data_IF_329190854679
#
_entry.id   IF_329190854679
#
_cell.length_a   1.000
_cell.length_b   1.000
_cell.length_c   1.000
_cell.angle_alpha   90.00
_cell.angle_beta   90.00
_cell.angle_gamma   90.00
#
_symmetry.space_group_name_H-M   'P 1'
#
loop_
_entity.id
_entity.type
_entity.pdbx_description
1 polymer ?
#
# COMPACT_ATOMS: atom_id res chain seq x y z
N UNK A 1 -29.99 20.50 -4.95
CA UNK A 1 -30.12 19.35 -5.81
C UNK A 1 -31.01 18.01 -5.33
N UNK A 2 -31.88 17.78 -6.00
CA UNK A 2 -32.80 16.32 -5.90
C UNK A 2 -31.41 14.98 -5.96
N UNK A 3 -31.51 14.48 -4.55
CA UNK A 3 -30.44 13.09 -3.80
C UNK A 3 -31.27 12.09 -5.25
N UNK A 4 -29.64 11.77 -5.85
CA UNK A 4 -29.53 11.12 -7.18
C UNK A 4 -30.46 9.70 -6.25
N UNK A 5 -31.18 8.61 -6.96
CA UNK A 5 -31.22 7.24 -6.48
C UNK A 5 -30.00 6.54 -6.74
N UNK A 6 -30.01 5.31 -6.10
CA UNK A 6 -29.15 4.25 -6.47
C UNK A 6 -28.85 4.11 -7.73
N UNK A 7 -29.71 3.29 -8.49
CA UNK A 7 -29.91 3.45 -9.69
C UNK A 7 -29.32 4.54 -10.71
N UNK A 8 -29.68 5.96 -10.40
CA UNK A 8 -29.25 7.03 -11.41
C UNK A 8 -27.62 7.53 -11.10
N UNK A 9 -27.31 6.82 -9.59
CA UNK A 9 -26.08 6.76 -9.24
C UNK A 9 -25.18 5.98 -10.13
N UNK A 10 -25.70 4.30 -10.34
CA UNK A 10 -24.71 3.62 -10.97
C UNK A 10 -25.13 3.72 -12.52
N UNK A 11 -26.00 4.27 -13.19
CA UNK A 11 -26.26 4.44 -14.63
C UNK A 11 -25.38 5.67 -15.05
N UNK A 12 -25.31 6.86 -14.13
CA UNK A 12 -24.67 7.70 -14.56
C UNK A 12 -22.98 7.75 -14.54
N UNK A 13 -22.93 7.02 -13.65
CA UNK A 13 -20.97 6.42 -13.46
C UNK A 13 -21.17 5.74 -14.83
N UNK A 14 -21.96 4.37 -15.29
CA UNK A 14 -21.57 3.89 -16.55
C UNK A 14 -21.60 5.48 -17.35
N UNK A 15 -22.02 5.87 -17.58
CA UNK A 15 -22.36 7.12 -18.58
C UNK A 15 -21.68 8.04 -18.40
N UNK A 16 -20.79 8.90 -17.37
CA UNK A 16 -19.90 9.74 -17.33
C UNK A 16 -18.47 9.51 -17.31
N UNK A 17 -17.69 8.19 -16.93
CA UNK A 17 -16.81 7.81 -16.42
C UNK A 17 -16.05 6.90 -17.42
N UNK A 18 -14.42 6.94 -17.67
CA UNK A 18 -14.08 5.75 -18.47
C UNK A 18 -14.37 4.43 -17.94
N UNK A 19 -14.82 3.31 -18.47
CA UNK A 19 -15.03 2.17 -17.70
C UNK A 19 -14.04 1.49 -17.73
N UNK A 20 -12.89 1.72 -16.35
CA UNK A 20 -11.71 0.70 -15.71
C UNK A 20 -11.79 0.00 -14.70
N UNK A 21 -12.71 0.33 -14.49
CA UNK A 21 -12.95 -0.32 -13.01
C UNK A 21 -13.99 -1.12 -12.96
N UNK A 22 -14.15 -2.97 -12.17
CA UNK A 22 -14.64 -3.80 -11.84
C UNK A 22 -15.62 -3.06 -10.54
N UNK A 23 -16.56 -2.48 -10.05
CA UNK A 23 -17.32 -1.51 -9.19
C UNK A 23 -17.74 -2.76 -8.35
N UNK A 24 -17.52 -2.88 -7.04
CA UNK A 24 -19.06 -3.83 -5.89
C UNK A 24 -20.63 -3.17 -6.18
N UNK A 25 -21.56 -3.94 -6.52
CA UNK A 25 -22.73 -3.31 -6.68
C UNK A 25 -23.38 -2.31 -5.73
N UNK A 26 -22.23 -1.32 -4.97
CA UNK A 26 -22.82 -1.06 -3.42
C UNK A 26 -22.48 0.58 -3.86
N UNK A 27 -23.71 1.53 -3.22
CA UNK A 27 -23.70 2.78 -3.02
C UNK A 27 -23.61 2.98 -2.20
N UNK A 28 -22.81 3.79 -1.79
CA UNK A 28 -21.94 4.02 -0.52
C UNK A 28 -22.43 5.58 -0.11
N UNK A 29 -23.36 5.51 1.44
CA UNK A 29 -23.59 6.91 1.81
C UNK A 29 -22.97 7.35 2.79
N UNK A 30 -22.76 6.70 4.39
CA UNK A 30 -21.77 7.05 5.09
C UNK A 30 -20.82 5.90 5.35
N UNK A 31 -19.39 6.15 6.29
CA UNK A 31 -18.61 5.00 7.08
C UNK A 31 -18.77 5.90 8.21
N UNK A 32 -18.27 4.99 9.25
CA UNK A 32 -17.70 4.93 10.48
C UNK A 32 -17.07 3.85 11.28
N UNK A 33 -15.68 4.06 11.52
CA UNK A 33 -14.57 3.04 12.08
C UNK A 33 -14.70 1.71 11.55
N UNK A 34 -15.22 0.70 11.41
CA UNK A 34 -15.05 -0.41 10.16
C UNK A 34 -16.43 -0.67 9.45
N UNK A 35 -17.46 0.49 9.46
CA UNK A 35 -18.44 -0.14 8.90
C UNK A 35 -18.86 1.19 7.88
N UNK A 36 -19.33 1.00 6.90
CA UNK A 36 -19.77 1.39 5.82
C UNK A 36 -21.36 1.28 5.50
N UNK A 37 -22.54 2.32 5.70
CA UNK A 37 -23.68 2.13 5.02
C UNK A 37 -24.19 2.43 3.47
N UNK A 38 -24.51 1.48 2.99
CA UNK A 38 -25.24 2.11 1.82
C UNK A 38 -26.66 2.65 1.32
N UNK A 39 -26.98 3.45 0.16
CA UNK A 39 -28.22 4.16 0.33
C UNK A 39 -29.15 3.55 0.64
N UNK A 40 -29.24 2.45 1.13
CA UNK A 40 -30.46 1.69 1.51
C UNK A 40 -30.38 1.20 2.68
N UNK A 41 -29.45 2.13 3.44
CA UNK A 41 -29.36 1.63 5.05
C UNK A 41 -28.71 0.18 5.51
N UNK A 42 -28.29 -0.79 4.47
CA UNK A 42 -26.98 -1.92 4.75
C UNK A 42 -26.01 -1.56 4.98
N UNK A 43 -26.10 -2.22 6.36
CA UNK A 43 -24.64 -1.96 6.79
C UNK A 43 -23.62 -3.45 6.39
N UNK A 44 -21.91 -2.76 5.94
CA UNK A 44 -21.07 -3.49 5.84
C UNK A 44 -19.80 -3.49 6.43
N UNK A 45 -19.18 -4.33 6.78
CA UNK A 45 -18.04 -4.45 7.29
C UNK A 45 -16.74 -4.40 6.37
N UNK A 46 -15.55 -2.96 6.55
CA UNK A 46 -14.85 -2.92 5.83
C UNK A 46 -14.08 -3.86 5.76
N UNK A 47 -13.52 -4.45 5.49
CA UNK A 47 -12.20 -5.84 5.50
C UNK A 47 -10.87 -5.33 4.08
N UNK A 48 -11.70 -3.81 3.62
CA UNK A 48 -10.38 -3.88 2.30
C UNK A 48 -10.02 -1.94 2.61
N UNK A 49 -10.57 -1.24 3.64
CA UNK A 49 -9.68 -0.22 3.80
C UNK A 49 -9.48 0.65 2.70
N UNK A 50 -10.42 1.21 2.25
CA UNK A 50 -9.83 1.41 0.34
C UNK A 50 -8.50 1.46 0.30
N UNK A 51 -8.65 -0.13 0.01
CA UNK A 51 -7.09 -1.09 -0.06
C UNK A 51 -5.81 -0.46 0.33
N UNK A 52 -6.25 -0.58 1.27
CA UNK A 52 -4.83 -0.53 2.76
C UNK A 52 -4.81 1.13 3.00
N UNK A 53 -5.75 2.05 2.57
CA UNK A 53 -6.36 3.65 2.80
C UNK A 53 -6.36 4.18 4.07
N UNK A 54 -7.16 3.50 4.31
CA UNK A 54 -8.31 3.74 5.89
C UNK A 54 -7.83 3.35 6.67
N UNK A 55 -6.50 3.78 7.49
CA UNK A 55 -6.05 2.89 8.62
C UNK A 55 -6.51 2.90 9.96
N UNK A 56 -7.10 4.27 9.92
CA UNK A 56 -7.79 4.72 11.39
C UNK A 56 -9.40 4.42 11.12
N UNK A 57 -9.98 4.05 9.98
CA UNK A 57 -10.94 3.55 9.28
C UNK A 57 -11.96 4.79 9.10
N UNK A 58 -13.16 4.42 8.61
CA UNK A 58 -13.84 6.00 8.17
C UNK A 58 -14.13 6.49 9.14
N UNK A 59 -14.47 8.60 8.94
CA UNK A 59 -14.79 9.71 9.71
C UNK A 59 -13.77 9.28 10.83
N UNK A 60 -12.66 9.13 11.05
CA UNK A 60 -12.20 8.85 12.72
C UNK A 60 -12.39 10.28 12.67
N UNK A 61 -12.57 10.64 14.25
CA UNK A 61 -12.74 11.95 14.52
C UNK A 61 -11.13 12.83 14.63
N UNK A 62 -10.40 12.52 14.85
CA UNK A 62 -9.01 13.12 14.77
C UNK A 62 -8.83 13.35 13.22
N UNK A 63 -8.94 12.99 12.58
CA UNK A 63 -9.06 13.15 10.97
C UNK A 63 -9.94 14.53 11.01
N UNK A 64 -11.25 14.28 10.91
CA UNK A 64 -12.14 15.06 11.00
C UNK A 64 -11.41 17.00 11.77
N UNK A 65 -11.47 16.63 12.85
CA UNK A 65 -10.86 17.54 13.78
C UNK A 65 -9.51 18.06 12.38
N UNK A 66 -8.51 17.61 11.86
CA UNK A 66 -7.41 17.72 11.42
C UNK A 66 -7.62 18.57 10.35
N UNK A 67 -8.66 18.46 9.40
CA UNK A 67 -8.93 18.43 8.37
C UNK A 67 -9.85 19.76 8.72
N UNK A 68 -10.85 19.87 9.79
CA UNK A 68 -11.64 21.24 9.60
C UNK A 68 -10.95 22.45 10.50
N UNK A 69 -9.92 22.27 11.05
CA UNK A 69 -8.92 23.07 11.57
C UNK A 69 -8.12 23.89 10.33
N UNK A 70 -7.68 22.92 10.04
CA UNK A 70 -6.81 23.19 8.45
C UNK A 70 -7.08 23.78 7.47
N UNK A 71 -8.17 23.23 7.10
CA UNK A 71 -9.65 24.25 6.33
C UNK A 71 -9.98 25.60 6.40
N UNK A 72 -10.09 25.67 7.89
CA UNK A 72 -10.15 27.07 8.10
C UNK A 72 -8.87 28.42 7.89
N UNK A 73 -8.30 27.48 8.16
CA UNK A 73 -6.47 28.46 7.98
C UNK A 73 -6.09 28.58 6.64
N UNK A 74 -6.10 27.99 5.86
CA UNK A 74 -5.44 27.45 4.04
C UNK A 74 -5.23 26.47 4.02
N UNK A 75 -6.09 26.18 2.25
CA UNK A 75 -5.85 24.43 1.64
C UNK A 75 -4.78 24.87 0.88
N UNK A 76 -4.35 25.51 0.20
CA UNK A 76 -2.93 25.27 -0.63
C UNK A 76 -1.88 27.07 -1.03
N UNK A 77 -0.79 26.52 -0.94
CA UNK A 77 -0.24 27.84 -0.65
C UNK A 77 1.16 27.91 -2.17
N UNK A 78 1.31 26.65 -2.47
CA UNK A 78 2.18 26.62 -3.32
C UNK A 78 3.46 26.12 -2.39
N UNK A 79 4.46 24.83 -2.88
CA UNK A 79 5.87 24.89 -1.86
C UNK A 79 7.11 26.32 -2.16
N UNK A 80 6.67 26.88 -2.73
CA UNK A 80 7.57 28.35 -3.29
C UNK A 80 7.41 29.07 -1.71
N UNK A 81 6.49 28.79 -0.55
CA UNK A 81 6.44 29.13 0.36
C UNK A 81 6.45 28.13 1.77
N UNK A 82 7.04 28.48 3.20
CA UNK A 82 7.18 27.95 3.99
C UNK A 82 5.86 27.77 4.51
N UNK A 83 5.73 26.61 5.03
CA UNK A 83 4.31 25.98 5.54
C UNK A 83 4.42 25.32 6.95
N UNK A 84 4.28 25.66 7.99
CA UNK A 84 4.29 24.71 9.51
C UNK A 84 3.98 23.50 9.57
N UNK A 85 2.71 23.27 8.74
CA UNK A 85 2.03 21.75 9.16
C UNK A 85 2.77 20.93 7.87
N UNK A 86 3.86 21.28 7.57
CA UNK A 86 4.25 20.65 6.07
C UNK A 86 5.24 20.42 6.97
N UNK A 87 6.16 21.21 8.15
CA UNK A 87 7.17 21.15 8.79
C UNK A 87 7.16 19.73 9.77
N UNK A 88 5.94 19.97 10.45
CA UNK A 88 5.48 19.41 11.84
C UNK A 88 5.55 17.94 11.23
N UNK A 89 4.47 17.54 10.29
CA UNK A 89 4.74 16.55 9.41
C UNK A 89 5.73 16.01 9.32
N UNK A 90 6.64 16.17 8.58
CA UNK A 90 7.63 16.04 7.97
C UNK A 90 8.90 15.43 9.35
N UNK A 91 8.70 16.51 10.13
CA UNK A 91 9.44 16.05 11.64
C UNK A 91 9.07 15.13 12.27
N UNK A 92 7.81 14.71 12.63
CA UNK A 92 7.17 13.53 12.94
C UNK A 92 7.30 12.30 12.16
N UNK A 93 7.46 12.35 10.56
CA UNK A 93 7.61 11.50 9.74
C UNK A 93 9.15 11.13 10.09
N UNK A 94 9.84 11.67 10.15
CA UNK A 94 11.83 11.29 9.99
C UNK A 94 11.96 10.45 11.55
N UNK A 95 10.75 11.28 12.53
CA UNK A 95 11.01 10.61 13.78
C UNK A 95 11.04 9.18 13.98
N UNK A 96 9.95 8.73 13.85
CA UNK A 96 8.94 7.63 13.45
C UNK A 96 9.93 6.68 12.23
N UNK A 97 10.31 7.22 11.01
CA UNK A 97 10.44 6.37 9.86
C UNK A 97 12.19 6.09 10.46
N UNK A 98 12.85 7.05 11.20
CA UNK A 98 14.32 6.92 11.20
C UNK A 98 15.28 7.02 9.88
N UNK A 99 14.29 7.92 8.92
CA UNK A 99 15.25 8.64 7.75
C UNK A 99 15.57 9.74 7.73
N UNK A 100 16.25 10.24 7.05
CA UNK A 100 16.87 11.97 7.53
C UNK A 100 16.35 12.73 6.45
N UNK A 101 15.94 12.63 5.30
CA UNK A 101 15.13 13.68 4.42
C UNK A 101 13.93 13.17 3.94
N UNK A 102 13.16 13.90 3.24
CA UNK A 102 11.68 13.42 3.24
C UNK A 102 11.39 14.69 1.32
N UNK A 103 10.95 13.58 0.26
CA UNK A 103 10.46 14.78 -0.62
C UNK A 103 8.68 14.05 -0.61
N UNK A 104 7.71 15.28 -0.40
CA UNK A 104 6.59 14.76 -0.20
C UNK A 104 5.62 15.09 -1.48
N UNK A 105 4.90 14.06 -1.75
CA UNK A 105 4.25 13.75 -3.46
C UNK A 105 2.32 13.86 -2.78
N UNK A 106 1.67 13.33 -3.79
CA UNK A 106 0.35 13.15 -3.82
C UNK A 106 0.22 11.77 -3.95
N UNK A 107 1.01 10.80 -4.30
CA UNK A 107 0.26 9.40 -4.13
C UNK A 107 1.93 8.40 -4.57
N UNK A 108 1.35 7.13 -3.90
CA UNK A 108 2.75 5.97 -4.40
C UNK A 108 3.22 6.29 -5.86
N UNK A 109 2.71 6.79 -6.81
CA UNK A 109 2.77 6.68 -7.92
C UNK A 109 3.83 7.47 -8.45
N UNK A 110 3.31 9.45 -7.82
CA UNK A 110 4.66 9.41 -7.60
C UNK A 110 5.83 9.95 -7.08
N UNK A 111 5.63 8.96 -6.16
CA UNK A 111 6.87 8.77 -5.04
C UNK A 111 7.43 7.66 -5.74
N UNK A 112 7.31 6.86 -6.69
CA UNK A 112 7.79 5.91 -7.13
C UNK A 112 8.80 6.53 -8.33
N UNK A 113 7.94 7.99 -9.28
CA UNK A 113 8.37 7.79 -10.21
C UNK A 113 9.80 8.73 -9.89
N UNK A 114 9.48 9.63 -8.70
CA UNK A 114 10.31 10.39 -8.06
C UNK A 114 12.02 9.65 -7.72
N UNK A 115 11.62 8.86 -7.33
CA UNK A 115 12.20 7.59 -6.75
C UNK A 115 13.34 7.12 -7.83
N UNK A 116 12.74 6.63 -8.80
CA UNK A 116 13.45 6.20 -10.08
C UNK A 116 14.27 7.23 -10.61
N UNK A 117 14.15 8.33 -10.76
CA UNK A 117 14.74 9.77 -11.37
C UNK A 117 15.76 10.20 -10.07
N UNK A 118 15.58 9.60 -8.88
CA UNK A 118 16.93 9.63 -7.79
C UNK A 118 17.62 8.35 -8.40
N UNK A 119 17.41 7.41 -8.11
CA UNK A 119 18.15 6.29 -8.41
C UNK A 119 18.74 6.03 -9.67
N UNK A 120 18.23 7.16 -11.13
CA UNK A 120 18.49 6.57 -11.91
C UNK A 120 19.97 8.18 -12.10
N UNK A 121 19.65 8.75 -11.21
CA UNK A 121 20.62 10.51 -11.26
C UNK A 121 22.22 9.65 -10.54
N UNK A 122 21.44 9.13 -9.35
CA UNK A 122 22.31 8.79 -8.81
C UNK A 122 23.46 7.32 -9.09
N UNK A 123 22.85 6.77 -10.24
CA UNK A 123 23.28 5.67 -10.91
C UNK A 123 24.59 6.39 -12.11
N UNK A 124 23.73 7.20 -12.63
CA UNK A 124 24.53 8.26 -13.76
C UNK A 124 26.28 8.65 -13.10
N UNK A 125 25.97 9.19 -11.84
CA UNK A 125 26.95 9.42 -10.84
C UNK A 125 28.22 8.70 -10.12
N UNK A 126 27.52 7.23 -10.70
CA UNK A 126 28.13 5.98 -10.08
C UNK A 126 28.81 5.29 -11.25
N UNK A 127 28.47 5.70 -12.68
CA UNK A 127 28.36 5.02 -13.49
C UNK A 127 27.87 3.57 -13.95
N UNK A 128 26.41 3.67 -13.16
CA UNK A 128 25.67 2.49 -13.17
C UNK A 128 24.16 2.91 -14.12
N UNK A 129 23.82 1.71 -14.88
CA UNK A 129 22.44 1.88 -15.49
C UNK A 129 21.08 1.32 -15.15
N UNK A 130 20.99 0.22 -14.75
CA UNK A 130 20.40 -0.54 -14.22
C UNK A 130 19.57 -0.61 -13.33
N UNK A 131 18.07 -0.96 -12.95
CA UNK A 131 17.23 -0.72 -12.18
C UNK A 131 16.74 -2.31 -12.09
N UNK A 132 16.68 -3.08 -10.79
CA UNK A 132 16.30 -4.29 -10.60
C UNK A 132 14.78 -4.19 -10.02
N UNK A 133 13.84 -5.16 -10.36
CA UNK A 133 12.49 -5.20 -9.68
C UNK A 133 12.12 -6.42 -9.99
N UNK A 134 11.21 -6.86 -9.04
CA UNK A 134 10.57 -8.63 -8.79
C UNK A 134 9.21 -8.76 -9.55
N UNK A 135 9.21 -9.79 -10.31
CA UNK A 135 7.72 -10.78 -10.70
C UNK A 135 6.79 -10.18 -9.53
N UNK A 136 5.43 -10.09 -9.71
CA UNK A 136 4.68 -10.11 -8.82
C UNK A 136 4.49 -8.86 -7.98
N UNK A 137 5.27 -7.89 -8.36
CA UNK A 137 5.24 -5.87 -8.07
C UNK A 137 4.51 -5.64 -8.15
N UNK A 138 3.94 -4.35 -7.62
CA UNK A 138 2.93 -3.47 -8.16
C UNK A 138 3.55 -2.49 -7.62
N UNK A 139 3.83 -1.68 -8.27
CA UNK A 139 4.82 0.17 -7.83
C UNK A 139 3.65 1.52 -8.88
N UNK A 140 3.06 1.13 -9.39
CA UNK A 140 1.52 2.28 -9.65
C UNK A 140 1.39 2.00 -11.45
N UNK A 141 1.18 2.61 -11.74
CA UNK A 141 -0.06 3.20 -12.89
C UNK A 141 1.44 3.92 -14.42
N UNK A 142 1.96 4.51 -13.57
CA UNK A 142 2.72 5.24 -14.46
C UNK A 142 3.95 4.92 -15.43
N UNK A 143 3.93 5.40 -16.28
CA UNK A 143 5.62 4.28 -17.51
C UNK A 143 6.65 3.72 -17.01
N UNK A 144 7.14 4.99 -15.66
CA UNK A 144 8.28 4.54 -15.43
C UNK A 144 7.68 3.27 -13.94
N UNK A 145 6.53 2.86 -13.53
CA UNK A 145 6.40 2.33 -12.47
C UNK A 145 5.73 0.67 -13.57
N UNK A 146 5.58 0.96 -14.34
CA UNK A 146 4.84 0.08 -15.46
C UNK A 146 5.89 -0.74 -15.86
N UNK A 147 7.40 0.17 -16.07
CA UNK A 147 8.53 -0.86 -16.79
C UNK A 147 9.37 -1.58 -15.43
N UNK A 148 8.40 -1.51 -14.46
CA UNK A 148 9.05 -2.48 -13.16
C UNK A 148 8.30 -3.39 -13.00
N UNK A 149 7.24 -3.69 -13.80
CA UNK A 149 5.79 -4.67 -13.57
C UNK A 149 5.86 -5.66 -14.70
N UNK A 150 5.76 -7.00 -14.09
CA UNK A 150 5.61 -7.93 -15.28
C UNK A 150 4.06 -7.96 -15.44
N UNK A 151 3.52 -7.86 -15.14
CA UNK A 151 1.77 -8.59 -15.01
C UNK A 151 0.96 -7.51 -16.73
N UNK A 152 1.31 -8.95 -17.57
CA UNK A 152 0.33 -8.75 -19.11
C UNK A 152 -0.45 -7.38 -19.10
N UNK A 153 -1.89 -7.33 -18.08
CA UNK A 153 -2.68 -6.81 -18.34
C UNK A 153 -2.89 -5.07 -17.67
N UNK A 154 -1.38 -4.91 -17.07
CA UNK A 154 -0.94 -3.06 -17.03
C UNK A 154 -0.09 -3.10 -18.64
N UNK A 155 0.82 -4.10 -18.96
CA UNK A 155 1.08 -3.56 -20.18
C UNK A 155 1.29 -3.51 -21.59
N UNK A 156 0.28 -4.42 -21.43
CA UNK A 156 -0.37 -4.69 -23.23
C UNK A 156 -0.63 -3.64 -24.20
N UNK A 157 0.08 -3.46 -25.05
CA UNK A 157 -0.16 -2.69 -25.96
C UNK A 157 -0.19 -0.69 -25.67
N UNK A 158 0.60 -0.64 -24.25
CA UNK A 158 1.01 0.42 -24.04
C UNK A 158 2.59 0.81 -24.24
N UNK A 159 3.20 -0.36 -24.86
CA UNK A 159 4.81 0.27 -24.69
C UNK A 159 4.77 1.42 -25.85
N UNK A 160 6.49 1.81 -26.26
CA UNK A 160 7.40 1.49 -25.33
C UNK A 160 7.57 2.16 -24.46
N UNK A 161 8.17 1.09 -22.94
CA UNK A 161 8.68 1.04 -21.59
C UNK A 161 10.20 1.71 -21.61
N UNK A 162 10.15 2.26 -20.67
CA UNK A 162 11.75 2.60 -20.41
C UNK A 162 13.00 1.50 -20.39
N UNK A 163 13.94 2.19 -20.80
CA UNK A 163 15.05 1.22 -20.45
C UNK A 163 15.43 1.11 -19.37
N UNK A 164 16.20 -0.19 -19.17
CA UNK A 164 17.52 -0.41 -18.02
C UNK A 164 16.75 -0.68 -17.17
N UNK A 165 15.80 -1.38 -17.07
CA UNK A 165 14.69 -1.69 -16.24
C UNK A 165 15.26 -3.94 -15.86
N UNK A 166 15.23 -4.50 -15.33
CA UNK A 166 15.48 -5.87 -15.50
C UNK A 166 14.34 -6.63 -14.40
N UNK A 167 13.20 -7.02 -14.79
CA UNK A 167 12.58 -7.89 -13.87
C UNK A 167 13.02 -9.64 -13.47
N UNK A 168 13.24 -10.06 -12.30
CA UNK A 168 13.46 -10.99 -12.17
C UNK A 168 12.69 -11.76 -10.85
N UNK A 169 12.94 -12.97 -11.22
CA UNK A 169 11.56 -14.23 -9.68
C UNK A 169 11.79 -13.43 -8.54
N UNK A 170 10.82 -13.06 -7.90
CA UNK A 170 10.82 -12.99 -6.49
C UNK A 170 11.43 -14.10 -5.55
N UNK A 171 12.21 -13.76 -4.60
CA UNK A 171 12.39 -14.98 -3.80
C UNK A 171 13.66 -15.93 -4.20
N UNK A 172 14.17 -15.57 -5.44
CA UNK A 172 15.22 -16.23 -6.60
C UNK A 172 16.35 -15.80 -6.01
N UNK A 173 17.14 -16.90 -5.53
CA UNK A 173 18.66 -16.31 -5.13
C UNK A 173 19.23 -16.79 -6.26
N UNK A 174 19.24 -17.25 -6.66
CA UNK A 174 19.94 -17.53 -8.65
C UNK A 174 19.64 -16.28 -9.14
N UNK A 175 18.31 -16.01 -9.26
CA UNK A 175 18.38 -14.58 -10.32
C UNK A 175 18.92 -13.31 -9.52
N UNK A 176 19.22 -13.25 -8.64
CA UNK A 176 19.95 -11.80 -7.89
C UNK A 176 21.27 -12.14 -7.93
N UNK A 177 21.80 -13.31 -7.73
CA UNK A 177 23.35 -13.95 -8.27
C UNK A 177 23.58 -13.18 -9.97
N UNK A 178 22.68 -14.20 -10.60
CA UNK A 178 22.83 -13.78 -12.03
C UNK A 178 22.72 -12.34 -12.62
N UNK A 179 22.13 -11.66 -12.00
CA UNK A 179 21.34 -10.45 -12.99
C UNK A 179 22.07 -8.95 -11.82
N UNK A 180 22.56 -8.90 -11.03
CA UNK A 180 22.82 -7.81 -10.24
C UNK A 180 24.30 -8.25 -9.77
N UNK A 181 24.51 -7.02 -10.71
CA UNK A 181 26.19 -6.69 -11.03
C UNK A 181 26.50 -5.30 -10.64
N UNK A 182 27.95 -4.46 -11.22
CA UNK A 182 28.51 -3.88 -10.81
C UNK A 182 27.39 -2.25 -12.11
N UNK A 183 26.45 -2.70 -12.66
CA UNK A 183 26.10 -1.85 -13.30
C UNK A 183 24.75 -1.59 -12.84
N UNK A 184 24.30 -2.56 -11.94
CA UNK A 184 23.00 -2.09 -10.77
C UNK A 184 23.08 -0.72 -9.91
N UNK A 185 21.82 -0.11 -10.60
CA UNK A 185 22.13 1.40 -9.93
C UNK A 185 21.32 1.39 -8.63
N UNK A 186 20.01 0.49 -8.28
CA UNK A 186 19.04 0.04 -7.81
C UNK A 186 18.16 -1.05 -7.63
N UNK A 187 17.50 -1.52 -6.45
CA UNK A 187 16.78 -2.59 -6.14
C UNK A 187 15.56 -2.13 -5.62
N UNK A 188 14.23 -2.19 -6.34
CA UNK A 188 13.08 -1.83 -6.09
C UNK A 188 12.40 -3.06 -5.56
N UNK A 189 12.06 -3.16 -3.96
CA UNK A 189 11.54 -4.22 -3.36
C UNK A 189 10.21 -4.08 -2.67
N UNK A 190 8.70 -4.63 -2.43
CA UNK A 190 8.25 -4.81 -1.67
C UNK A 190 8.63 -5.72 -0.78
N UNK A 191 8.66 -6.03 0.43
CA UNK A 191 9.36 -6.77 1.79
C UNK A 191 7.94 -7.65 1.83
N UNK A 192 6.56 -7.10 1.27
CA UNK A 192 5.35 -8.02 1.57
C UNK A 192 4.85 -7.14 0.54
N UNK A 193 5.02 -8.54 -0.72
CA UNK A 193 4.17 -7.91 -1.77
C UNK A 193 2.91 -8.20 -1.73
N UNK A 194 2.05 -7.06 -2.36
CA UNK A 194 0.38 -6.83 -2.21
C UNK A 194 -0.75 -7.19 -3.01
N UNK A 195 0.16 -6.87 -4.52
CA UNK A 195 -0.66 -7.47 -5.79
C UNK A 195 -0.12 -8.65 -6.05
N UNK A 196 1.06 -9.12 -6.08
CA UNK A 196 1.36 -10.42 -6.20
C UNK A 196 0.84 -11.48 -5.15
N UNK A 197 0.11 -11.47 -4.45
CA UNK A 197 -0.70 -12.62 -3.42
C UNK A 197 -0.74 -12.38 -2.30
N UNK A 198 -0.06 -11.25 -1.62
CA UNK A 198 0.40 -11.24 -0.08
C UNK A 198 1.83 -12.34 0.13
N UNK A 199 2.79 -11.88 -0.78
CA UNK A 199 3.72 -13.00 -0.28
C UNK A 199 5.03 -12.29 0.29
N UNK A 200 5.61 -12.34 0.91
CA UNK A 200 6.52 -11.96 1.83
C UNK A 200 8.23 -12.33 1.82
N UNK A 201 9.17 -11.54 1.42
CA UNK A 201 10.32 -11.98 0.89
C UNK A 201 10.97 -13.16 2.05
N UNK A 202 11.82 -14.07 1.07
CA UNK A 202 12.41 -14.93 2.39
C UNK A 202 13.56 -14.02 3.20
N UNK A 203 13.73 -14.88 4.45
CA UNK A 203 14.95 -14.03 4.97
C UNK A 203 16.43 -14.49 4.12
N UNK A 204 16.54 -15.48 3.63
CA UNK A 204 17.89 -16.01 2.73
C UNK A 204 17.94 -15.01 1.38
N UNK A 205 17.00 -14.76 1.09
CA UNK A 205 16.45 -13.67 0.01
C UNK A 205 17.22 -12.11 0.06
N UNK A 206 17.05 -11.91 1.31
CA UNK A 206 17.08 -10.53 1.78
C UNK A 206 18.53 -10.48 2.33
N UNK A 207 19.18 -11.53 2.84
CA UNK A 207 20.29 -11.75 3.07
C UNK A 207 21.17 -11.26 1.91
N UNK A 208 21.06 -12.62 0.57
CA UNK A 208 21.52 -12.26 0.06
C UNK A 208 21.80 -11.09 -0.84
N UNK A 209 20.69 -10.25 -0.84
CA UNK A 209 20.07 -9.26 -1.28
C UNK A 209 21.34 -7.71 -0.95
N UNK A 210 21.70 -7.80 0.30
CA UNK A 210 22.27 -7.60 1.14
C UNK A 210 23.61 -8.07 0.83
N UNK A 211 24.02 -8.58 1.06
CA UNK A 211 25.74 -9.58 0.11
C UNK A 211 25.87 -8.89 -0.90
N UNK A 212 25.03 -8.85 -1.95
CA UNK A 212 25.25 -7.94 -3.38
C UNK A 212 25.18 -6.84 -2.94
N UNK A 213 24.78 -6.09 -2.20
CA UNK A 213 24.79 -4.70 -1.87
C UNK A 213 26.14 -4.10 -1.28
N UNK A 214 26.35 -4.54 -0.97
CA UNK A 214 27.52 -4.28 0.04
C UNK A 214 28.81 -4.71 -1.20
N UNK A 215 28.90 -6.06 -1.92
CA UNK A 215 29.56 -6.19 -3.08
C UNK A 215 29.41 -5.28 -4.37
N UNK A 216 28.66 -4.91 -4.61
CA UNK A 216 28.40 -4.04 -5.68
C UNK A 216 27.71 -2.45 -5.69
N UNK A 217 28.00 -2.22 -4.21
CA UNK A 217 27.30 -0.52 -3.81
C UNK A 217 25.99 -0.20 -4.68
N UNK A 218 25.13 -0.77 -4.97
CA UNK A 218 23.59 -0.54 -5.21
C UNK A 218 22.93 0.32 -3.95
N UNK A 219 21.80 1.00 -4.73
CA UNK A 219 20.51 1.44 -3.98
C UNK A 219 19.67 0.71 -3.65
N UNK A 220 19.17 -0.28 -2.19
CA UNK A 220 18.32 -0.75 -2.15
C UNK A 220 17.06 0.22 -1.92
N UNK A 221 15.74 -0.01 -2.57
CA UNK A 221 14.52 1.51 -2.53
C UNK A 221 13.36 -0.02 -1.74
N UNK A 222 12.70 0.18 -0.54
CA UNK A 222 11.30 -0.12 0.13
C UNK A 222 10.40 0.41 -0.64
N UNK A 223 10.10 -0.29 -1.50
CA UNK A 223 8.27 -0.02 -1.20
C UNK A 223 7.19 0.06 -0.20
N UNK A 224 7.59 0.41 0.29
CA UNK A 224 6.23 0.83 1.67
C UNK A 224 5.04 0.84 1.53
N UNK A 225 4.64 1.71 0.30
CA UNK A 225 3.59 2.13 -0.17
C UNK A 225 2.07 1.42 0.16
N UNK A 226 2.00 0.00 0.67
CA UNK A 226 0.96 -0.48 0.92
C UNK A 226 1.23 -1.49 2.15
N UNK A 227 2.42 -1.97 2.41
CA UNK A 227 3.24 -3.12 3.67
C UNK A 227 3.61 -1.57 4.66
N UNK A 228 3.56 -0.76 4.40
CA UNK A 228 4.34 0.18 5.68
C UNK A 228 2.59 0.59 6.80
N UNK A 229 3.22 1.84 7.00
CA UNK A 229 2.68 2.73 8.06
C UNK A 229 1.71 1.69 9.15
N UNK A 230 2.76 0.90 9.35
CA UNK A 230 1.64 0.19 11.02
C UNK A 230 1.34 -1.13 10.82
N UNK A 231 1.08 -1.79 9.22
CA UNK A 231 0.11 -2.56 8.64
C UNK A 231 0.21 -3.67 9.34
N UNK A 232 1.94 -3.92 9.34
CA UNK A 232 2.29 -5.44 9.47
C UNK A 232 2.86 -5.73 10.77
N UNK A 233 1.96 -4.59 11.96
CA UNK A 233 2.53 -4.92 13.20
C UNK A 233 3.94 -4.01 13.41
N UNK A 234 4.42 -3.13 12.79
CA UNK A 234 5.94 -2.25 12.87
C UNK A 234 4.96 -1.39 11.64
N UNK A 235 6.13 -0.41 11.78
CA UNK A 235 5.80 1.33 10.86
C UNK A 235 6.20 0.58 9.52
N UNK A 236 7.49 -0.27 9.27
CA UNK A 236 7.81 -0.61 8.04
C UNK A 236 7.95 -2.11 7.75
N UNK A 237 7.22 -2.81 6.98
CA UNK A 237 7.07 -4.12 6.85
C UNK A 237 9.15 -4.85 6.57
N UNK A 238 9.92 -4.04 5.92
CA UNK A 238 11.63 -4.32 6.62
C UNK A 238 12.15 -4.52 7.53
N UNK A 239 11.68 -3.67 8.74
CA UNK A 239 11.95 -3.86 9.98
C UNK A 239 11.83 -4.98 10.76
N UNK A 240 10.97 -6.16 9.83
CA UNK A 240 11.20 -7.32 9.98
C UNK A 240 12.17 -8.22 9.99
N UNK A 241 12.83 -7.36 9.11
CA UNK A 241 14.25 -8.38 8.30
C UNK A 241 15.52 -8.00 9.46
N UNK A 242 15.25 -6.77 10.33
CA UNK A 242 16.24 -6.10 10.87
C UNK A 242 17.24 -5.12 10.02
N UNK A 243 17.17 -4.44 8.81
CA UNK A 243 17.66 -4.45 7.67
C UNK A 243 17.44 -3.22 7.78
N UNK A 244 18.42 -2.07 6.93
CA UNK A 244 18.00 -0.48 6.84
C UNK A 244 18.21 -0.57 5.27
N UNK A 245 16.86 0.04 4.47
CA UNK A 245 17.21 0.71 3.26
C UNK A 245 17.50 1.87 2.80
N UNK A 246 18.41 2.27 1.66
CA UNK A 246 18.40 3.45 1.43
C UNK A 246 17.29 4.56 1.36
N UNK A 247 16.34 4.05 0.44
CA UNK A 247 14.70 4.65 0.12
C UNK A 247 14.08 4.15 0.81
N UNK A 248 12.68 4.63 0.89
CA UNK A 248 11.31 4.04 1.35
C UNK A 248 10.72 4.90 0.39
N UNK A 249 9.58 4.57 -0.17
CA UNK A 249 8.31 5.04 -0.55
C UNK A 249 7.38 4.64 -0.09
N UNK A 250 6.28 5.36 0.52
CA UNK A 250 4.95 5.79 1.34
C UNK A 250 4.32 6.57 0.41
N UNK A 251 2.85 5.87 0.75
CA UNK A 251 1.29 6.66 0.54
C UNK A 251 0.42 5.80 1.12
N UNK A 252 -0.71 5.82 0.44
CA UNK A 252 -2.18 5.46 0.86
C UNK A 252 -2.14 5.21 2.36
N UNK A 253 -2.44 5.14 3.48
CA UNK A 253 -1.87 5.44 5.15
C UNK A 253 -1.61 6.26 5.66
N UNK A 254 -0.58 7.16 5.04
CA UNK A 254 0.44 8.37 5.22
C UNK A 254 -0.68 9.02 5.11
N UNK A 255 -2.17 9.31 4.34
CA UNK A 255 -2.53 10.80 4.06
C UNK A 255 -4.05 10.87 5.24
N UNK A 256 -4.41 9.35 6.00
CA UNK A 256 -5.56 9.64 6.78
C UNK A 256 -6.96 9.60 5.72
N UNK A 257 -6.38 9.02 4.69
CA UNK A 257 -7.61 8.90 3.93
C UNK A 257 -7.56 10.14 2.73
N UNK A 258 -6.43 10.81 2.96
CA UNK A 258 -6.29 11.89 2.12
C UNK A 258 -5.38 11.72 0.89
N UNK A 259 -5.29 11.86 -0.23
CA UNK A 259 -4.02 11.49 -1.22
C UNK A 259 -2.45 12.45 -0.68
N UNK A 260 -2.08 11.61 -0.06
CA UNK A 260 -0.45 11.89 0.23
C UNK A 260 1.19 10.89 -0.48
N UNK A 261 1.64 10.99 -0.39
CA UNK A 261 2.81 10.33 -0.80
C UNK A 261 4.18 10.89 -0.48
N UNK A 262 5.28 10.01 0.20
CA UNK A 262 6.68 10.67 0.19
C UNK A 262 7.67 9.69 -0.43
N UNK A 263 9.08 10.25 -0.57
CA UNK A 263 10.30 9.80 -0.53
C UNK A 263 10.80 9.95 0.47
N UNK A 264 11.02 8.63 1.14
CA UNK A 264 12.09 9.12 2.48
C UNK A 264 13.78 8.68 2.20
N UNK A 265 14.51 9.30 2.72
CA UNK A 265 16.05 9.00 2.03
C UNK A 265 17.18 8.93 3.08
N UNK A 266 18.00 8.00 3.22
CA UNK A 266 19.24 8.91 3.97
C UNK A 266 20.33 9.98 3.44
N UNK A 267 20.44 10.75 4.52
CA UNK A 267 21.90 11.79 4.45
C UNK A 267 21.74 11.82 3.70
N UNK A 268 22.98 10.92 2.93
CA UNK A 268 24.07 11.02 1.85
C UNK A 268 23.61 10.80 0.43
N UNK A 269 22.35 10.79 0.58
CA UNK A 269 21.61 11.16 -0.79
C UNK A 269 20.63 12.40 -1.24
N UNK A 270 20.86 13.05 -0.11
CA UNK A 270 20.54 14.42 0.14
C UNK A 270 20.56 15.69 -0.95
N UNK A 271 21.91 15.14 -1.81
CA UNK A 271 22.37 16.28 -2.70
C UNK A 271 22.44 15.64 -3.93
N UNK A 272 21.73 14.46 -3.92
CA UNK A 272 21.45 13.79 -5.90
C UNK A 272 20.82 14.58 -6.65
N UNK A 273 19.56 15.00 -5.83
CA UNK A 273 18.45 16.04 -6.68
C UNK A 273 19.01 17.30 -6.35
N UNK A 274 18.87 18.64 -7.24
CA UNK A 274 19.61 19.90 -7.08
C UNK A 274 17.86 20.36 -7.57
N UNK A 275 17.72 21.73 -7.04
CA UNK A 275 16.87 22.48 -6.81
C UNK A 275 16.19 22.67 -8.48
N UNK A 276 14.84 22.60 -8.82
CA UNK A 276 14.42 22.34 -9.87
C UNK A 276 14.29 21.47 -10.94
N UNK A 277 15.12 20.44 -10.54
CA UNK A 277 14.98 19.07 -10.88
C UNK A 277 13.76 18.19 -10.75
N UNK A 278 13.13 18.29 -9.57
CA UNK A 278 11.79 17.39 -9.20
C UNK A 278 11.00 18.71 -8.17
N UNK A 279 10.08 18.44 -8.78
CA UNK A 279 8.97 18.83 -8.00
C UNK A 279 7.33 18.46 -8.28
N UNK A 280 6.72 18.73 -7.47
CA UNK A 280 5.20 18.99 -7.59
C UNK A 280 4.08 20.19 -6.80
N UNK A 281 3.24 20.26 -7.74
CA UNK A 281 2.27 21.78 -7.31
C UNK A 281 1.58 21.25 -6.00
N UNK A 282 1.30 20.00 -5.80
CA UNK A 282 0.32 19.61 -4.74
C UNK A 282 1.19 18.83 -3.65
N UNK A 283 2.10 18.54 -3.95
CA UNK A 283 2.92 17.35 -2.96
C UNK A 283 2.73 18.27 -1.50
N UNK A 284 2.75 17.36 -0.69
CA UNK A 284 3.02 18.15 0.84
C UNK A 284 2.05 19.27 0.95
N UNK A 285 0.47 19.03 0.52
CA UNK A 285 -0.48 19.92 0.14
C UNK A 285 -1.23 20.08 1.99
N UNK A 286 -1.05 21.07 2.26
CA UNK A 286 -1.43 21.47 3.80
C UNK A 286 -2.46 20.72 4.35
N UNK A 287 -3.59 20.46 3.85
CA UNK A 287 -4.69 19.57 4.21
C UNK A 287 -4.54 18.01 4.62
N UNK A 288 -3.64 17.95 3.78
CA UNK A 288 -3.35 15.97 3.59
C UNK A 288 -1.93 15.88 4.84
N UNK A 289 -1.19 16.84 4.94
CA UNK A 289 -0.10 17.08 5.85
C UNK A 289 -0.73 16.95 7.22
N UNK A 290 -2.21 18.00 7.24
CA UNK A 290 -2.23 17.98 8.76
C UNK A 290 -3.22 15.95 9.23
N UNK A 291 -3.80 15.90 8.17
CA UNK A 291 -4.32 14.29 8.33
C UNK A 291 -3.60 13.39 8.43
N UNK A 292 -2.27 13.31 7.74
CA UNK A 292 -1.05 12.29 7.78
C UNK A 292 -0.11 12.74 9.35
N UNK A 293 -0.26 14.13 10.09
CA UNK A 293 0.36 14.35 11.31
C UNK A 293 -0.55 13.77 12.10
N UNK A 294 -2.12 13.66 11.81
CA UNK A 294 -3.11 12.79 13.22
C UNK A 294 -3.07 11.57 12.61
N UNK A 295 -2.99 10.78 11.37
CA UNK A 295 -2.60 9.71 11.19
C UNK A 295 -1.06 8.68 11.81
N UNK A 296 -0.10 9.28 12.03
CA UNK A 296 1.02 9.41 12.17
C UNK A 296 1.25 8.88 13.78
N UNK A 297 0.81 9.86 14.48
CA UNK A 297 0.18 10.44 15.97
C UNK A 297 -0.57 8.62 16.51
N UNK A 298 -1.81 8.63 15.71
CA UNK A 298 -2.48 7.30 16.52
C UNK A 298 -1.93 6.25 15.78
N UNK A 299 -1.26 5.83 14.73
CA UNK A 299 -0.33 4.75 14.46
C UNK A 299 0.55 4.61 15.67
N UNK A 300 1.43 5.33 15.65
CA UNK A 300 2.43 5.28 17.44
C UNK A 300 1.74 4.95 18.26
N UNK A 301 0.66 5.72 18.52
CA UNK A 301 0.43 5.63 19.93
C UNK A 301 0.10 4.07 19.89
N UNK A 302 -1.16 3.71 19.38
CA UNK A 302 -1.57 2.37 19.45
C UNK A 302 -1.90 1.61 18.05
N UNK A 303 -2.11 1.82 16.81
CA UNK A 303 -2.41 0.99 16.17
C UNK A 303 -1.31 -0.02 15.33
N UNK A 304 -0.30 0.72 15.90
CA UNK A 304 1.16 -0.70 15.30
C UNK A 304 0.77 -1.87 16.21
N UNK A 305 0.45 -2.07 17.22
CA UNK A 305 0.50 -2.26 18.63
C UNK A 305 -0.53 -3.30 18.13
N UNK A 306 -1.84 -2.64 18.05
CA UNK A 306 -3.54 -3.30 17.71
C UNK A 306 -3.22 -3.94 16.37
N UNK A 307 -2.56 -3.95 15.51
CA UNK A 307 -2.13 -4.49 14.00
C UNK A 307 -1.21 -5.83 14.49
N UNK A 308 -0.49 -5.69 15.28
CA UNK A 308 0.72 -6.85 15.53
C UNK A 308 -0.56 -7.93 16.58
N UNK A 309 -0.97 -7.55 17.06
CA UNK A 309 -2.32 -8.48 18.35
C UNK A 309 -3.96 -8.83 17.37
N UNK A 310 -4.24 -8.18 16.89
CA UNK A 310 -5.14 -8.30 16.10
C UNK A 310 -4.81 -9.39 14.62
N UNK A 311 -3.72 -9.07 14.29
CA UNK A 311 -3.03 -9.76 13.06
C UNK A 311 -2.94 -11.11 13.20
N UNK A 312 -2.25 -11.46 14.59
CA UNK A 312 -2.25 -12.54 15.29
C UNK A 312 -3.38 -13.66 15.55
N UNK A 313 -4.06 -12.73 16.25
CA UNK A 313 -5.70 -13.47 16.48
C UNK A 313 -6.43 -13.91 15.11
N UNK A 314 -6.34 -13.13 14.28
CA UNK A 314 -6.98 -13.29 12.79
C UNK A 314 -6.32 -14.28 11.98
N UNK A 315 -5.10 -14.45 12.23
CA UNK A 315 -4.21 -15.59 11.56
C UNK A 315 -4.68 -16.85 11.71
N UNK A 316 -4.50 -16.76 13.32
CA UNK A 316 -5.36 -18.41 13.85
C UNK A 316 -6.87 -18.64 13.65
N UNK A 317 -7.74 -17.71 13.61
CA UNK A 317 -8.98 -17.79 13.17
C UNK A 317 -8.80 -18.51 11.39
N UNK A 318 -8.19 -17.63 10.88
CA UNK A 318 -8.29 -18.31 9.36
C UNK A 318 -7.51 -19.62 9.18
N UNK A 319 -6.66 -20.06 10.06
CA UNK A 319 -5.36 -21.59 9.41
C UNK A 319 -6.84 -22.35 10.40
N UNK A 320 -7.66 -22.07 11.64
CA UNK A 320 -8.65 -22.85 12.08
C UNK A 320 -9.76 -23.24 10.96
N UNK A 321 -10.36 -22.49 10.15
CA UNK A 321 -10.78 -21.94 9.19
C UNK A 321 -10.44 -22.97 7.85
N UNK A 322 -9.21 -22.81 7.77
CA UNK A 322 -8.64 -23.19 6.76
C UNK A 322 -8.20 -24.74 6.91
N UNK A 323 -8.63 -25.49 7.86
CA UNK A 323 -8.04 -27.01 8.91
C UNK A 323 -9.61 -27.48 8.36
N UNK A 324 -10.76 -26.86 8.19
CA UNK A 324 -12.12 -27.37 7.80
C UNK A 324 -12.43 -27.33 6.42
N UNK A 325 -11.65 -26.50 5.64
CA UNK A 325 -11.63 -26.46 4.33
C UNK A 325 -10.72 -27.00 3.72
N UNK A 326 -9.85 -27.90 3.90
CA UNK A 326 -8.75 -27.71 3.03
C UNK A 326 -8.71 -28.29 1.69
N UNK A 327 -9.96 -28.22 0.85
CA UNK A 327 -10.37 -28.54 -0.67
C UNK A 327 -10.06 -27.26 -0.66
N UNK A 328 -10.52 -26.09 -0.45
CA UNK A 328 -11.09 -25.04 -0.91
C UNK A 328 -9.93 -24.05 -0.40
N UNK A 329 -9.15 -24.11 0.68
CA UNK A 329 -7.95 -23.22 0.76
C UNK A 329 -6.92 -24.28 1.36
N UNK A 330 -5.94 -23.81 0.30
CA UNK A 330 -4.53 -23.72 0.25
C UNK A 330 -3.33 -23.20 0.94
N UNK A 331 -3.56 -22.23 1.35
CA UNK A 331 -2.93 -21.51 2.41
C UNK A 331 -3.07 -20.07 3.28
N UNK A 332 -2.84 -20.01 4.31
CA UNK A 332 -3.28 -18.79 4.72
C UNK A 332 -1.45 -18.05 5.37
N UNK A 333 -1.50 -16.61 4.67
CA UNK A 333 -0.41 -15.99 5.27
C UNK A 333 -0.60 -14.70 5.04
N UNK A 334 0.40 -14.16 5.46
CA UNK A 334 0.55 -12.65 6.20
C UNK A 334 1.06 -12.31 7.00
N UNK A 335 0.92 -10.61 7.36
CA UNK A 335 1.70 -10.46 8.44
C UNK A 335 0.55 -9.07 9.24
N UNK A 336 0.61 -8.86 10.22
CA UNK A 336 -0.29 -8.26 11.09
C UNK A 336 -1.72 -8.27 10.34
N UNK A 337 -1.77 -6.97 9.97
CA UNK A 337 -3.63 -7.15 9.03
C UNK A 337 -3.42 -6.61 7.83
N UNK A 338 -2.03 -7.56 7.08
CA UNK A 338 -1.82 -7.56 5.60
C UNK A 338 -2.04 -9.15 5.65
N UNK A 339 -3.00 -9.33 5.57
CA UNK A 339 -3.12 -11.26 5.27
C UNK A 339 -3.92 -11.97 4.07
N UNK A 340 -3.23 -12.65 3.58
CA UNK A 340 -4.00 -13.81 2.08
C UNK A 340 -4.22 -15.09 2.53
N UNK A 341 -5.65 -15.38 1.94
CA UNK A 341 -6.10 -16.42 1.67
C UNK A 341 -6.26 -16.97 0.30
N UNK A 342 -4.87 -17.93 0.28
CA UNK A 342 -4.90 -18.56 -0.97
C UNK A 342 -6.21 -20.00 -1.05
N UNK A 343 -7.04 -19.63 -2.49
CA UNK A 343 -8.06 -20.80 -2.69
C UNK A 343 -8.07 -21.72 -4.01
N UNK A 344 -8.39 -22.31 -3.87
CA UNK A 344 -8.40 -23.58 -5.02
C UNK A 344 -8.89 -22.56 -6.11
N UNK A 345 -10.07 -21.70 -6.24
CA UNK A 345 -10.86 -21.37 -6.92
C UNK A 345 -10.45 -20.14 -7.11
N UNK A 346 -11.32 -18.85 -8.34
CA UNK A 346 -11.10 -18.12 -8.40
C UNK A 346 -11.67 -16.81 -7.18
N UNK A 347 -10.97 -16.32 -6.48
CA UNK A 347 -11.11 -15.47 -5.15
C UNK A 347 -12.57 -14.43 -5.48
N UNK A 348 -12.65 -13.65 -6.74
CA UNK A 348 -13.61 -13.52 -6.64
C UNK A 348 -15.43 -13.77 -6.53
N UNK A 349 -15.47 -15.23 -6.79
CA UNK A 349 -16.60 -16.01 -6.08
C UNK A 349 -16.37 -15.63 -4.89
N UNK A 350 -15.90 -15.99 -4.10
CA UNK A 350 -15.68 -15.82 -2.49
C UNK A 350 -15.96 -14.29 -2.35
N UNK A 351 -15.53 -13.32 -2.69
CA UNK A 351 -15.68 -12.01 -2.82
C UNK A 351 -17.04 -11.64 -2.73
N UNK A 352 -17.23 -12.59 -3.59
CA UNK A 352 -19.28 -11.81 -3.95
C UNK A 352 -20.50 -12.50 -2.89
N UNK A 353 -19.55 -13.84 -2.30
CA UNK A 353 -20.66 -13.98 -1.08
C UNK A 353 -20.05 -13.83 -0.30
N UNK A 354 -18.98 -13.24 0.27
CA UNK A 354 -18.73 -12.43 1.37
C UNK A 354 -19.59 -11.01 1.55
N UNK A 355 -20.03 -10.59 0.35
CA UNK A 355 -20.97 -9.36 0.31
C UNK A 355 -22.64 -9.77 0.56
N UNK A 356 -22.50 -10.76 0.24
CA UNK A 356 -23.94 -11.06 0.45
C UNK A 356 -24.12 -11.39 2.20
N UNK A 357 -23.31 -11.79 3.22
CA UNK A 357 -22.86 -11.57 4.08
C UNK A 357 -22.64 -10.06 5.06
N UNK A 358 -22.31 -9.03 3.65
CA UNK A 358 -22.35 -7.69 4.80
C UNK A 358 -20.59 -7.59 5.10
N UNK A 359 -19.97 -8.04 4.24
CA UNK A 359 -18.48 -7.78 4.03
C UNK A 359 -17.73 -7.63 3.04
N UNK A 360 -16.89 -6.48 2.90
CA UNK A 360 -16.56 -5.96 2.00
C UNK A 360 -14.92 -6.38 1.98
N UNK A 361 -14.56 -6.90 1.12
CA UNK A 361 -13.15 -7.73 0.84
C UNK A 361 -12.66 -7.54 -0.67
N UNK A 362 -11.71 -8.10 -1.02
CA UNK A 362 -11.13 -8.22 -2.89
C UNK A 362 -10.54 -9.00 -2.87
N UNK A 363 -10.09 -9.28 -3.90
CA UNK A 363 -9.49 -10.35 -4.54
C UNK A 363 -8.31 -10.26 -5.14
N UNK A 364 -7.03 -10.74 -5.46
CA UNK A 364 -5.65 -10.00 -5.63
C UNK A 364 -4.87 -11.71 -6.38
N UNK A 365 -4.24 -10.88 -7.37
CA UNK A 365 -3.20 -12.63 -7.80
C UNK A 365 -4.52 -13.57 -8.41
N UNK A 366 -5.75 -13.47 -8.83
CA UNK A 366 -6.96 -14.49 -9.64
C UNK A 366 -7.24 -15.28 -8.22
N UNK A 367 -6.38 -15.94 -7.02
CA UNK A 367 -7.06 -17.11 -6.15
C UNK A 367 -6.52 -16.47 -4.62
N UNK A 368 -6.49 -15.69 -4.48
CA UNK A 368 -6.10 -14.72 -3.25
C UNK A 368 -7.01 -13.52 -2.81
N UNK A 369 -7.68 -14.39 -1.36
CA UNK A 369 -8.71 -13.51 -0.66
C UNK A 369 -7.50 -12.19 0.00
N UNK A 370 -7.47 -10.86 -0.86
CA UNK A 370 -6.88 -9.63 0.21
C UNK A 370 -7.65 -9.33 1.76
N UNK A 371 -7.28 -9.56 2.75
CA UNK A 371 -7.74 -8.68 3.69
C UNK A 371 -6.48 -7.70 4.68
N UNK A 372 -6.98 -6.48 4.11
CA UNK A 372 -6.64 -5.39 4.69
C UNK A 372 -7.88 -4.36 5.36
N UNK A 373 -7.62 -4.67 6.49
CA UNK A 373 -8.80 -3.70 7.36
C UNK A 373 -8.52 -2.01 7.77
N UNK A 374 -8.86 -1.72 8.08
CA UNK A 374 -8.74 -0.32 8.84
C UNK A 374 -8.08 -1.51 10.46
N UNK A 375 -6.58 -0.14 10.91
CA UNK A 375 -5.88 -1.06 11.95
C UNK A 375 -6.68 -0.77 13.23
N UNK A 376 -7.67 -0.01 13.67
CA UNK A 376 -8.98 0.07 14.51
C UNK A 376 -9.11 -1.31 14.93
N UNK A 377 -9.18 -2.49 14.34
CA UNK A 377 -10.12 -3.43 13.90
C UNK A 377 -10.13 -3.99 15.49
N UNK A 378 -11.29 -4.82 15.69
CA UNK A 378 -11.63 -5.40 16.89
C UNK A 378 -11.77 -6.97 16.93
N UNK A 379 -11.47 -7.59 17.70
CA UNK A 379 -12.00 -9.10 18.03
C UNK A 379 -13.04 -9.52 17.34
N UNK A 380 -13.92 -8.57 17.81
CA UNK A 380 -15.44 -8.95 17.76
C UNK A 380 -15.68 -8.80 15.90
N UNK A 381 -14.96 -7.91 15.52
CA UNK A 381 -15.28 -7.31 13.99
C UNK A 381 -14.45 -8.70 13.08
N UNK A 382 -13.31 -9.56 13.52
CA UNK A 382 -12.79 -10.60 12.91
C UNK A 382 -13.34 -11.64 13.37
N UNK A 383 -14.44 -11.93 14.88
CA UNK A 383 -15.28 -13.01 14.59
C UNK A 383 -16.23 -13.02 13.74
N UNK A 384 -16.73 -11.78 13.59
CA UNK A 384 -17.89 -11.68 12.64
C UNK A 384 -17.63 -11.88 10.70
N UNK A 385 -16.10 -11.57 10.77
CA UNK A 385 -15.94 -11.77 9.47
C UNK A 385 -16.31 -13.40 9.24
N UNK A 386 -14.75 -14.17 10.41
CA UNK A 386 -14.81 -15.32 10.38
C UNK A 386 -16.24 -16.26 10.15
N UNK A 387 -16.99 -15.80 10.78
CA UNK A 387 -18.62 -16.15 10.60
C UNK A 387 -19.12 -16.13 9.56
N UNK A 388 -19.02 -14.83 8.79
CA UNK A 388 -19.05 -14.72 7.46
C UNK A 388 -18.22 -15.55 6.49
N UNK A 389 -16.96 -16.05 6.73
CA UNK A 389 -16.27 -16.83 5.74
C UNK A 389 -16.82 -18.27 5.63
N UNK A 390 -16.78 -18.74 7.34
CA UNK A 390 -17.12 -19.92 7.72
C UNK A 390 -18.58 -20.43 6.37
N UNK A 391 -19.65 -19.70 6.67
CA UNK A 391 -20.79 -19.75 5.70
C UNK A 391 -20.92 -20.06 4.37
N UNK A 392 -19.63 -18.77 3.94
CA UNK A 392 -19.52 -18.60 2.17
C UNK A 392 -18.61 -19.98 1.72
N UNK A 393 -18.02 -20.35 2.86
CA UNK A 393 -17.31 -21.78 2.09
C UNK A 393 -17.89 -22.57 2.63
N UNK A 394 -18.91 -23.09 3.07
CA UNK A 394 -20.01 -23.97 3.52
C UNK A 394 -20.55 -23.98 2.38
N UNK A 395 -21.01 -22.86 1.54
CA UNK A 395 -22.06 -23.18 0.56
C UNK A 395 -21.00 -23.32 -1.10
N UNK A 396 -19.54 -23.49 -0.97
CA UNK A 396 -18.91 -24.09 -2.29
C UNK A 396 -18.38 -25.39 -2.27
N UNK A 397 -18.74 -26.22 -0.86
CA UNK A 397 -18.98 -27.82 -0.62
C UNK A 397 -19.48 -28.13 -1.52
#
# INVERSE_FOLDING_TARGET
MEKLTREQIIENEHNDFIQVYTRLPIVIDRGEGMRVWDKNGRVYLDFLGGIAVDVLGHSHPKIIEAITNQAKRYLHTSNYLYQDIQIEFAKKLREISGFDQIFLSNSGAESIEGTIKLVRKWGFLNNKKEIVSFTGGFHGRTYGALSMMDKPIYKANFGPFLDGFKIINYNSISDLESTINENTSGVFLEFLQGEGGIVSANPEFIQKLFELKNKYNFLIIADEIQAGMGRTGKFFAFEHYGIEPDIATVSKGLGGGLPLGAILIRNYLANVLQKSEHGSTFGGNPLACATGLASLVEIENQLMQNAQIQGEYFLEKLQEIAKSFPKLINDVRGKGLMIGLQLTFPAKDLVSRLLDYGIISNATNQNVLRIVPPLIITKQDIDEFSTALFKSLKTLE
#
